data_IF_072733823889
#
_entry.id   IF_072733823889
#
_cell.length_a   1.000
_cell.length_b   1.000
_cell.length_c   1.000
_cell.angle_alpha   90.00
_cell.angle_beta   90.00
_cell.angle_gamma   90.00
#
_symmetry.space_group_name_H-M   'P 1'
#
loop_
_entity.id
_entity.type
_entity.pdbx_description
1 polymer ?
#
# COMPACT_ATOMS: atom_id res chain seq x y z
N UNK A 1 -15.58 -5.60 9.13
CA UNK A 1 -15.43 -4.27 9.53
C UNK A 1 -15.19 -3.23 8.73
N UNK A 2 -15.47 -2.02 8.34
CA UNK A 2 -15.39 -0.41 7.91
C UNK A 2 -13.73 0.04 8.40
N UNK A 3 -12.95 0.03 6.97
CA UNK A 3 -11.66 0.51 7.13
C UNK A 3 -11.00 1.11 6.76
N UNK A 4 -10.37 2.51 6.82
CA UNK A 4 -9.85 3.33 5.70
C UNK A 4 -8.31 3.23 5.97
N UNK A 5 -7.74 2.99 4.83
CA UNK A 5 -6.53 2.98 4.36
C UNK A 5 -5.81 4.69 3.33
N UNK A 6 -5.01 5.26 4.74
CA UNK A 6 -4.64 6.09 4.16
C UNK A 6 -2.98 5.99 2.95
N UNK A 7 -3.12 6.57 2.08
CA UNK A 7 -1.70 6.12 0.78
C UNK A 7 -1.82 4.52 0.24
N UNK A 8 -2.08 5.36 -1.14
CA UNK A 8 -1.87 4.19 -2.11
C UNK A 8 -0.87 3.63 -2.86
N UNK A 9 0.29 3.92 -1.64
CA UNK A 9 1.62 2.89 -2.14
C UNK A 9 1.75 1.85 -1.68
N UNK A 10 3.07 0.85 -1.98
CA UNK A 10 3.40 -0.66 -2.13
C UNK A 10 2.49 -1.18 -0.94
N UNK A 11 2.97 -0.60 0.14
CA UNK A 11 2.61 -1.63 1.60
C UNK A 11 0.97 -0.92 1.82
N UNK A 12 -0.38 0.42 1.09
CA UNK A 12 -1.06 0.35 1.79
C UNK A 12 -2.17 -0.14 0.76
N UNK A 13 -1.55 -0.57 -0.41
CA UNK A 13 -2.49 -1.05 -1.68
C UNK A 13 -2.63 -2.42 -0.85
N UNK A 14 -0.94 -3.38 -0.51
CA UNK A 14 -1.16 -5.19 0.00
C UNK A 14 -2.12 -4.91 1.33
N UNK A 15 -1.99 -3.44 2.15
CA UNK A 15 -2.74 -3.86 2.98
C UNK A 15 -4.14 -4.02 2.92
N UNK A 16 -4.60 -3.23 1.88
CA UNK A 16 -5.75 -2.78 1.73
C UNK A 16 -6.57 -4.11 0.96
N UNK A 17 -5.43 -5.05 0.16
CA UNK A 17 -5.96 -6.18 -0.44
C UNK A 17 -6.16 -7.47 0.37
N UNK A 18 -4.99 -7.34 1.56
CA UNK A 18 -5.56 -8.48 2.37
C UNK A 18 -6.54 -8.24 3.76
N UNK A 19 -7.01 -6.89 3.80
CA UNK A 19 -8.26 -6.77 4.54
C UNK A 19 -9.46 -6.93 3.67
N UNK A 20 -9.35 -6.71 2.55
CA UNK A 20 -10.58 -6.51 1.94
C UNK A 20 -10.92 -8.23 1.47
N UNK A 21 -9.38 -8.93 1.33
CA UNK A 21 -9.70 -10.27 0.94
C UNK A 21 -10.60 -11.18 2.42
N UNK A 22 -10.26 -10.46 3.65
CA UNK A 22 -10.33 -10.85 5.47
C UNK A 22 -11.76 -10.82 4.99
N UNK A 23 -12.71 -10.01 4.07
CA UNK A 23 -14.26 -9.81 4.40
C UNK A 23 -14.34 -8.44 4.86
N UNK A 24 -13.56 -7.46 5.07
CA UNK A 24 -13.42 -6.18 5.44
C UNK A 24 -14.47 -5.05 4.18
N UNK A 25 -14.82 -3.95 4.74
CA UNK A 25 -15.23 -3.30 3.73
C UNK A 25 -14.30 -2.08 3.69
N UNK A 26 -13.27 -2.03 2.81
CA UNK A 26 -11.97 -1.40 2.78
C UNK A 26 -11.87 -0.20 2.35
N UNK A 27 -11.92 1.23 2.09
CA UNK A 27 -11.64 2.55 1.56
C UNK A 27 -10.38 2.69 1.43
N UNK A 28 -9.79 2.97 0.38
CA UNK A 28 -8.28 3.70 -0.02
C UNK A 28 -8.26 4.82 -0.13
N UNK A 29 -7.78 5.66 0.71
CA UNK A 29 -7.75 7.20 -0.15
C UNK A 29 -6.22 7.83 0.04
N UNK A 30 -5.56 8.37 -1.69
CA UNK A 30 -4.69 8.37 -1.82
C UNK A 30 -4.64 10.15 -2.43
N UNK A 31 -3.45 10.61 -1.71
CA UNK A 31 -3.49 12.29 -2.14
C UNK A 31 -2.92 12.49 -3.31
N UNK A 32 -2.23 11.64 -3.96
CA UNK A 32 -1.76 12.15 -5.90
C UNK A 32 -2.54 11.65 -6.21
N UNK A 33 -2.47 11.87 -7.46
CA UNK A 33 -3.51 11.78 -8.75
C UNK A 33 -3.41 10.06 -9.09
N UNK A 34 -2.71 9.33 -8.68
CA UNK A 34 -2.96 8.47 -9.09
C UNK A 34 -1.73 7.40 -7.85
N UNK A 35 -2.08 6.11 -7.74
CA UNK A 35 -1.49 5.35 -6.85
C UNK A 35 0.01 4.98 -6.92
N UNK A 36 0.97 4.66 -6.46
CA UNK A 36 2.45 4.77 -6.18
C UNK A 36 2.98 5.91 -6.52
N UNK A 37 2.28 7.21 -6.69
CA UNK A 37 3.44 8.45 -7.44
C UNK A 37 4.20 9.06 -6.13
N UNK A 38 4.50 8.27 -4.50
CA UNK A 38 5.40 8.67 -3.75
C UNK A 38 6.44 8.14 -4.59
N UNK A 39 7.38 7.77 -2.98
CA UNK A 39 8.63 6.55 -2.68
C UNK A 39 8.15 5.74 -3.57
N UNK A 40 7.15 5.07 -3.83
CA UNK A 40 6.54 3.53 -4.59
C UNK A 40 7.05 3.62 -5.81
N UNK A 41 7.15 5.10 -6.53
CA UNK A 41 7.22 4.53 -8.26
C UNK A 41 8.78 4.85 -8.47
N UNK A 42 9.21 5.01 -7.74
CA UNK A 42 10.79 4.97 -7.88
C UNK A 42 12.11 3.97 -7.06
N UNK A 43 11.18 2.83 -6.52
CA UNK A 43 11.88 1.87 -5.40
C UNK A 43 12.31 1.21 -5.80
N UNK A 44 12.63 1.56 -7.29
CA UNK A 44 14.15 0.80 -8.28
C UNK A 44 13.45 -0.96 -8.09
N UNK A 45 12.04 -1.70 -7.72
CA UNK A 45 11.88 -3.03 -7.98
C UNK A 45 12.24 -3.98 -7.03
N UNK A 46 13.57 -3.39 -6.18
CA UNK A 46 14.23 -4.25 -6.12
C UNK A 46 13.81 -5.31 -4.37
N UNK A 47 13.87 -6.44 -4.40
CA UNK A 47 13.10 -7.53 -3.37
C UNK A 47 14.95 -7.93 -2.27
N UNK A 48 15.40 -7.33 -1.64
CA UNK A 48 16.21 -7.26 -0.71
C UNK A 48 15.75 -7.65 1.05
N UNK A 49 16.37 -8.71 1.66
CA UNK A 49 16.19 -8.91 2.62
C UNK A 49 16.96 -8.50 3.43
N UNK A 50 17.78 -7.78 2.95
CA UNK A 50 18.50 -6.66 3.68
C UNK A 50 18.02 -5.35 3.81
N UNK A 51 17.00 -4.79 3.44
CA UNK A 51 16.89 -3.51 3.21
C UNK A 51 15.06 -3.75 3.90
N UNK A 52 14.33 -4.63 4.36
CA UNK A 52 13.38 -5.29 4.98
C UNK A 52 13.33 -4.96 6.59
N UNK A 53 15.07 -5.00 6.80
CA UNK A 53 15.32 -5.33 8.43
C UNK A 53 16.15 -4.72 9.20
N UNK A 54 16.00 -3.21 8.09
CA UNK A 54 17.08 -2.20 8.43
C UNK A 54 16.22 -1.08 9.60
#
# INVERSE_FOLDING_TARGET
>A
MKILVLGAGAVGTAAAYYLARDGHEVTVIERHAGPACGTSYANGGLVSPGDATA
#
